data_IF_648430812526
#
_entry.id   IF_648430812526
#
_cell.length_a   1.000
_cell.length_b   1.000
_cell.length_c   1.000
_cell.angle_alpha   90.00
_cell.angle_beta   90.00
_cell.angle_gamma   90.00
#
_symmetry.space_group_name_H-M   'P 1'
#
loop_
_entity.id
_entity.type
_entity.pdbx_description
1 polymer ?
#
# COMPACT_ATOMS: atom_id res chain seq x y z
N UNK A 1 6.25 3.62 -24.61
CA UNK A 1 5.50 3.71 -23.35
C UNK A 1 4.84 2.62 -23.44
N UNK A 2 4.45 1.95 -22.35
CA UNK A 2 3.67 0.91 -22.02
C UNK A 2 2.32 0.61 -21.83
N UNK A 3 1.44 0.84 -22.95
CA UNK A 3 0.26 1.06 -22.95
C UNK A 3 -0.59 -0.16 -22.29
N UNK A 4 0.28 -1.70 -21.98
CA UNK A 4 0.06 -2.93 -21.54
C UNK A 4 -0.41 -2.43 -19.83
N UNK A 5 0.11 -1.58 -19.13
CA UNK A 5 0.14 -1.62 -17.74
C UNK A 5 -1.26 -0.14 -17.24
N UNK A 6 -1.65 0.59 -18.13
CA UNK A 6 -2.41 1.37 -17.61
C UNK A 6 -4.11 0.13 -17.73
N UNK A 7 -4.97 -0.55 -18.03
CA UNK A 7 -6.03 -1.43 -17.13
C UNK A 7 -5.30 -1.78 -16.09
N UNK A 8 -4.18 -2.60 -15.50
CA UNK A 8 -4.07 -2.77 -13.89
C UNK A 8 -3.99 -1.39 -13.19
N UNK A 9 -3.27 -0.39 -13.43
CA UNK A 9 -3.79 0.93 -12.33
C UNK A 9 -4.76 1.07 -12.41
N UNK A 10 -5.91 1.06 -13.71
CA UNK A 10 -7.44 1.68 -13.77
C UNK A 10 -8.11 0.56 -12.35
N UNK A 11 -7.74 -0.65 -12.55
CA UNK A 11 -8.02 -2.20 -12.24
C UNK A 11 -7.48 -1.58 -10.16
N UNK A 12 -6.43 -1.23 -9.83
CA UNK A 12 -6.22 -0.97 -8.45
C UNK A 12 -6.98 0.58 -7.66
N UNK A 13 -7.05 1.33 -8.72
CA UNK A 13 -7.92 2.89 -8.68
C UNK A 13 -9.38 2.30 -8.34
N UNK A 14 -10.43 1.64 -8.95
CA UNK A 14 -11.39 0.99 -8.84
C UNK A 14 -11.27 0.60 -7.83
N UNK A 15 -10.12 -0.69 -7.12
CA UNK A 15 -10.13 -1.16 -5.66
C UNK A 15 -9.74 -0.43 -4.80
N UNK A 16 -9.13 0.38 -4.77
CA UNK A 16 -8.75 1.71 -3.79
C UNK A 16 -9.88 2.55 -3.75
N UNK A 17 -10.80 2.58 -4.42
CA UNK A 17 -12.21 3.54 -3.91
C UNK A 17 -13.25 2.91 -4.14
N UNK A 18 -13.31 1.86 -4.71
CA UNK A 18 -15.19 0.88 -5.00
C UNK A 18 -15.12 -0.17 -4.37
N UNK A 19 -15.47 -0.44 -3.49
CA UNK A 19 -15.33 -1.87 -2.34
C UNK A 19 -16.91 -2.39 -3.01
N UNK A 20 -16.80 -3.12 -3.90
CA UNK A 20 -17.41 -4.25 -4.52
C UNK A 20 -18.85 -3.47 -5.39
N UNK A 21 -18.40 -2.99 -5.88
CA UNK A 21 -19.06 -2.32 -6.98
C UNK A 21 -18.27 -2.50 -8.44
N UNK A 22 -18.01 -3.40 -8.45
CA UNK A 22 -17.01 -4.13 -9.80
C UNK A 22 -18.19 -3.87 -11.06
N UNK A 23 -17.95 -3.16 -12.17
CA UNK A 23 -18.58 -3.63 -13.73
C UNK A 23 -19.75 -2.43 -13.56
N UNK A 24 -19.94 -1.46 -11.92
CA UNK A 24 -21.27 -0.57 -12.63
C UNK A 24 -20.57 0.82 -12.82
N UNK A 25 -21.23 1.55 -13.92
CA UNK A 25 -20.77 3.13 -14.10
C UNK A 25 -20.30 3.81 -12.65
N UNK A 26 -19.05 4.15 -13.32
CA UNK A 26 -18.47 5.22 -12.08
C UNK A 26 -18.94 6.89 -12.40
N UNK A 27 -19.41 6.82 -10.71
CA UNK A 27 -20.29 7.76 -10.93
C UNK A 27 -19.36 9.02 -10.72
N UNK A 28 -19.84 10.23 -10.85
CA UNK A 28 -19.15 11.28 -10.93
C UNK A 28 -18.14 11.72 -9.48
N UNK A 29 -18.60 11.02 -8.52
CA UNK A 29 -18.10 11.75 -7.39
C UNK A 29 -16.45 10.34 -7.07
N UNK A 30 -16.54 9.00 -7.63
CA UNK A 30 -15.35 8.40 -7.62
C UNK A 30 -14.55 9.16 -8.44
N UNK A 31 -14.46 9.64 -9.51
CA UNK A 31 -13.64 10.20 -10.73
C UNK A 31 -12.85 11.27 -9.35
N UNK A 32 -13.46 12.28 -8.71
CA UNK A 32 -12.99 13.04 -8.23
C UNK A 32 -12.38 12.39 -7.02
N UNK A 33 -12.40 11.33 -6.54
CA UNK A 33 -11.81 10.40 -5.37
C UNK A 33 -10.85 10.05 -6.34
N UNK A 34 -10.65 9.47 -7.85
CA UNK A 34 -9.65 9.02 -8.16
C UNK A 34 -8.37 10.22 -7.93
N UNK A 35 -8.84 11.53 -8.50
CA UNK A 35 -8.23 12.79 -8.53
C UNK A 35 -7.46 12.87 -7.27
N UNK A 36 -8.12 12.76 -6.33
CA UNK A 36 -7.60 13.02 -5.35
C UNK A 36 -6.45 11.80 -4.16
N UNK A 37 -6.71 10.89 -4.51
CA UNK A 37 -5.64 9.50 -4.74
C UNK A 37 -4.58 9.99 -5.48
N UNK A 38 -4.91 10.04 -6.71
CA UNK A 38 -3.34 10.42 -7.25
C UNK A 38 -2.55 11.89 -6.90
N UNK A 39 -3.84 13.05 -6.31
CA UNK A 39 -2.39 13.73 -5.65
C UNK A 39 -2.00 13.82 -4.69
N UNK A 40 -2.78 12.83 -3.64
CA UNK A 40 -2.35 11.82 -2.42
C UNK A 40 -0.75 11.27 -2.64
N UNK A 41 -1.10 10.36 -3.39
CA UNK A 41 0.20 9.58 -4.08
C UNK A 41 1.15 10.92 -4.81
N UNK A 42 1.20 11.77 -5.88
CA UNK A 42 2.27 12.57 -5.91
C UNK A 42 2.67 13.10 -4.60
N UNK A 43 1.76 13.42 -4.00
CA UNK A 43 2.37 14.35 -2.83
C UNK A 43 3.40 13.64 -1.98
N UNK A 44 3.06 12.11 -1.39
CA UNK A 44 3.64 11.07 -0.41
C UNK A 44 5.19 10.92 -1.39
N UNK A 45 5.29 10.91 -2.52
CA UNK A 45 6.95 11.20 -3.47
C UNK A 45 7.32 11.97 -3.37
N UNK A 46 6.64 12.82 -3.63
CA UNK A 46 7.73 14.32 -3.69
C UNK A 46 8.25 14.99 -1.83
N UNK A 47 7.36 14.24 -1.28
CA UNK A 47 8.03 14.30 0.35
C UNK A 47 8.61 12.87 0.55
N UNK A 48 8.87 12.31 0.33
CA UNK A 48 9.57 11.29 1.03
C UNK A 48 10.70 10.42 -0.11
N UNK A 49 10.81 10.60 -1.21
CA UNK A 49 11.24 10.17 -2.48
C UNK A 49 12.82 11.16 -2.10
N UNK A 50 13.65 11.17 -1.38
CA UNK A 50 14.73 12.04 -1.16
C UNK A 50 15.84 12.36 -2.54
N UNK A 51 15.78 10.90 -2.84
CA UNK A 51 16.96 10.20 -4.02
C UNK A 51 16.56 10.58 -5.53
N UNK A 52 15.34 11.26 -5.52
CA UNK A 52 14.12 10.78 -6.56
C UNK A 52 14.60 9.71 -7.87
N UNK A 53 14.40 8.76 -7.02
CA UNK A 53 14.89 7.58 -7.57
C UNK A 53 13.26 7.00 -8.08
N UNK A 54 12.18 7.45 -7.67
CA UNK A 54 11.11 7.16 -8.07
C UNK A 54 9.92 6.32 -7.86
N UNK A 55 10.90 5.73 -6.79
CA UNK A 55 10.84 4.81 -5.93
C UNK A 55 10.77 5.00 -4.57
N UNK A 56 10.49 4.23 -2.75
CA UNK A 56 10.37 4.59 -2.10
C UNK A 56 10.74 3.18 -1.74
N UNK A 57 12.38 3.12 -1.23
CA UNK A 57 13.10 2.29 -0.20
C UNK A 57 12.73 2.23 0.97
N UNK A 58 14.04 1.32 1.90
CA UNK A 58 12.83 1.03 3.25
C UNK A 58 13.81 2.11 4.08
N UNK A 59 14.36 3.02 3.82
CA UNK A 59 14.61 4.22 5.01
C UNK A 59 14.14 4.96 4.49
N UNK A 60 13.33 5.44 3.32
CA UNK A 60 12.32 6.64 3.04
C UNK A 60 10.97 5.89 3.91
N UNK A 61 10.64 4.78 3.77
CA UNK A 61 9.53 4.17 3.98
C UNK A 61 9.56 4.47 5.85
N UNK A 62 10.74 3.98 5.99
CA UNK A 62 10.90 4.23 7.84
C UNK A 62 10.82 5.28 8.77
N UNK A 63 10.86 6.93 7.40
CA UNK A 63 11.21 8.28 7.36
C UNK A 63 9.38 8.46 7.92
N UNK A 64 8.86 7.91 6.81
CA UNK A 64 7.44 7.88 6.48
C UNK A 64 6.57 7.45 7.85
N UNK A 65 7.26 6.00 8.37
CA UNK A 65 6.25 5.61 9.58
C UNK A 65 5.98 6.43 10.32
N UNK A 66 6.39 7.24 11.39
CA UNK A 66 5.62 7.90 12.40
C UNK A 66 4.33 8.83 12.16
N UNK A 67 4.18 8.95 11.19
CA UNK A 67 3.14 9.78 10.30
C UNK A 67 1.82 9.11 9.97
N UNK A 68 2.06 7.42 9.55
CA UNK A 68 1.40 6.51 9.38
C UNK A 68 0.85 5.72 10.73
N UNK A 69 1.74 5.67 11.45
CA UNK A 69 1.96 4.45 12.49
C UNK A 69 0.79 4.60 13.66
N UNK A 70 -0.06 6.00 13.68
CA UNK A 70 -1.09 6.13 14.60
C UNK A 70 -2.09 5.19 13.69
N UNK A 71 -2.54 5.50 12.61
CA UNK A 71 -3.55 5.38 11.72
C UNK A 71 -3.83 3.69 11.50
N UNK A 72 -2.46 3.11 11.05
CA UNK A 72 -2.37 1.86 11.32
C UNK A 72 -2.86 1.13 12.42
N UNK A 73 -2.86 1.54 13.22
CA UNK A 73 -2.92 0.95 14.76
C UNK A 73 -4.02 1.32 15.00
N UNK A 74 -4.85 1.92 14.14
CA UNK A 74 -6.44 1.77 14.49
C UNK A 74 -7.10 1.17 13.14
N UNK A 75 -6.34 0.79 12.54
CA UNK A 75 -7.13 0.20 10.96
C UNK A 75 -6.32 -1.83 11.14
N UNK A 76 -5.66 -2.18 11.80
CA UNK A 76 -5.28 -3.43 12.37
C UNK A 76 -5.09 -3.59 13.69
N UNK A 77 -5.91 -4.84 14.14
CA UNK A 77 -5.21 -5.30 15.43
C UNK A 77 -4.15 -6.07 15.80
N UNK A 78 -3.33 -5.45 15.22
CA UNK A 78 -1.81 -5.60 15.92
C UNK A 78 -1.23 -5.19 16.94
N UNK A 79 -0.32 -5.98 17.65
CA UNK A 79 0.58 -5.45 18.20
C UNK A 79 1.42 -4.25 18.14
N UNK A 80 1.79 -3.08 19.22
CA UNK A 80 2.54 -2.20 18.48
C UNK A 80 3.57 -2.00 18.55
N UNK A 81 4.65 -3.49 18.50
CA UNK A 81 5.59 -3.93 17.82
C UNK A 81 5.66 -4.94 16.75
N UNK A 82 4.32 -4.93 15.92
CA UNK A 82 4.14 -5.58 14.98
C UNK A 82 3.55 -4.27 13.81
N UNK A 83 3.52 -3.30 14.05
CA UNK A 83 3.32 -2.47 13.00
C UNK A 83 3.82 -1.94 12.26
N UNK A 84 5.65 -1.86 12.57
CA UNK A 84 6.17 -1.30 11.53
C UNK A 84 6.58 -2.52 10.36
N UNK A 85 7.07 -3.90 11.24
CA UNK A 85 6.96 -4.68 10.19
C UNK A 85 6.10 -5.07 9.47
N UNK A 86 4.79 -4.73 9.59
CA UNK A 86 3.36 -4.63 9.00
C UNK A 86 3.45 -3.53 7.95
N UNK A 87 3.91 -2.22 8.44
CA UNK A 87 3.90 -1.10 7.25
C UNK A 87 5.25 -1.47 6.32
N UNK A 88 6.40 -1.92 6.91
CA UNK A 88 7.17 -2.29 5.59
C UNK A 88 7.14 -3.61 5.25
N UNK A 89 6.07 -4.74 5.17
CA UNK A 89 5.71 -5.68 4.52
C UNK A 89 5.37 -4.93 3.30
N UNK A 90 4.07 -4.36 3.63
CA UNK A 90 3.22 -3.67 2.86
C UNK A 90 4.03 -3.25 1.51
N UNK A 91 4.59 -2.26 1.95
CA UNK A 91 5.95 -1.90 0.72
C UNK A 91 6.32 -2.77 -0.13
N UNK A 92 6.52 -4.34 0.66
CA UNK A 92 7.68 -5.04 0.31
C UNK A 92 6.50 -6.29 -1.07
N UNK A 93 5.89 -6.31 -0.77
CA UNK A 93 4.42 -6.97 -0.87
C UNK A 93 3.52 -6.55 -1.65
N UNK A 94 2.82 -5.50 -1.13
CA UNK A 94 1.89 -4.31 -2.11
C UNK A 94 0.28 -5.30 -1.18
N UNK A 95 0.86 -6.38 -0.12
CA UNK A 95 -0.17 -7.00 0.37
C UNK A 95 -0.69 -6.82 1.78
N UNK A 96 -1.60 -7.62 2.53
CA UNK A 96 -1.63 -7.78 3.72
C UNK A 96 -1.16 -9.24 3.79
N UNK A 97 -0.79 -9.58 5.29
CA UNK A 97 -0.68 -10.70 6.05
C UNK A 97 -1.45 -11.47 6.08
N UNK A 98 -3.02 -11.21 6.27
CA UNK A 98 -3.98 -11.54 6.70
C UNK A 98 -4.53 -12.57 6.23
N UNK A 99 -4.62 -11.97 4.53
CA UNK A 99 -5.87 -12.81 3.17
C UNK A 99 -4.87 -13.35 2.58
N UNK A 100 -4.58 -14.62 2.30
CA UNK A 100 -4.52 -15.78 1.44
C UNK A 100 -4.48 -17.24 1.62
N UNK A 101 -4.66 -18.10 0.96
CA UNK A 101 -4.97 -19.12 0.82
C UNK A 101 -3.50 -20.30 1.09
N UNK A 102 -3.48 -21.49 1.77
CA UNK A 102 -4.54 -22.03 2.81
C UNK A 102 -3.70 -21.67 4.23
N UNK A 103 -2.95 -21.13 4.59
CA UNK A 103 -2.50 -20.19 5.77
C UNK A 103 -2.27 -18.78 5.40
N UNK A 104 -2.68 -17.81 5.98
CA UNK A 104 -2.68 -16.30 4.90
C UNK A 104 -0.97 -16.48 4.72
N UNK A 105 -0.36 -15.67 4.43
CA UNK A 105 0.90 -15.14 4.41
C UNK A 105 1.68 -14.47 5.88
N UNK A 106 1.26 -15.35 7.08
CA UNK A 106 1.32 -14.56 8.32
C UNK A 106 2.73 -15.58 8.96
N UNK A 107 3.13 -16.69 7.89
CA UNK A 107 4.52 -17.21 8.25
C UNK A 107 5.56 -16.81 7.30
N UNK A 108 5.49 -15.78 5.96
CA UNK A 108 5.77 -14.93 5.10
C UNK A 108 6.18 -13.93 6.30
N UNK A 109 5.01 -13.00 6.45
CA UNK A 109 5.19 -11.99 8.06
C UNK A 109 6.21 -12.21 8.65
N UNK A 110 6.00 -13.19 9.77
CA UNK A 110 6.82 -13.59 10.80
C UNK A 110 8.35 -13.87 10.04
N UNK A 111 8.50 -14.31 9.34
CA UNK A 111 9.95 -14.19 8.46
C UNK A 111 10.27 -12.97 8.86
N UNK A 112 9.39 -12.24 7.61
CA UNK A 112 9.96 -11.03 7.67
C UNK A 112 10.06 -9.65 8.71
N UNK A 113 9.06 -9.59 9.83
CA UNK A 113 9.62 -9.64 11.14
C UNK A 113 10.68 -9.96 11.77
N UNK A 114 11.11 -11.19 11.95
CA UNK A 114 12.59 -11.78 12.66
C UNK A 114 13.56 -10.98 11.87
N UNK A 115 13.35 -10.79 10.32
CA UNK A 115 14.86 -10.65 9.50
C UNK A 115 15.05 -8.87 9.04
N UNK A 116 15.07 -8.18 10.06
CA UNK A 116 15.02 -6.90 9.75
C UNK A 116 16.07 -6.75 9.22
N UNK A 117 17.53 -6.84 9.22
CA UNK A 117 18.64 -7.10 8.22
C UNK A 117 18.64 -7.27 6.93
N UNK A 118 17.50 -8.18 6.57
CA UNK A 118 17.03 -8.29 5.36
C UNK A 118 16.12 -7.59 4.44
N UNK A 119 15.35 -6.44 5.12
CA UNK A 119 14.47 -5.39 4.68
C UNK A 119 15.28 -4.85 3.36
N UNK A 120 15.05 -4.97 2.17
CA UNK A 120 15.22 -4.45 0.91
C UNK A 120 14.12 -4.55 -0.05
N UNK A 121 13.20 -3.11 -0.31
CA UNK A 121 12.29 -3.12 -1.67
C UNK A 121 12.91 -1.78 -2.60
N UNK A 122 12.07 -1.69 -3.42
CA UNK A 122 11.79 -0.30 -4.20
C UNK A 122 10.62 -0.07 -4.88
N UNK A 123 10.00 0.60 -3.59
CA UNK A 123 8.09 0.72 -4.15
C UNK A 123 8.36 1.64 -5.23
N UNK A 124 6.95 1.51 -6.16
CA UNK A 124 6.85 2.36 -7.09
C UNK A 124 5.78 2.83 -6.77
N UNK A 125 4.76 3.62 -8.01
CA UNK A 125 3.64 4.38 -7.26
C UNK A 125 2.59 3.26 -7.68
N UNK A 126 2.62 2.41 -8.55
CA UNK A 126 1.81 1.25 -8.78
C UNK A 126 1.64 -0.05 -7.52
N UNK A 127 2.90 -0.17 -7.10
CA UNK A 127 3.14 -0.51 -4.94
C UNK A 127 2.36 0.15 -4.13
N UNK A 128 2.60 1.51 -4.35
CA UNK A 128 1.70 2.00 -3.29
C UNK A 128 0.58 2.30 -3.64
N UNK A 129 0.11 1.90 -4.68
CA UNK A 129 -1.95 1.34 -4.98
C UNK A 129 -2.19 0.53 -4.45
N UNK A 130 -1.31 -0.76 -4.77
CA UNK A 130 -1.52 -1.83 -4.27
C UNK A 130 -1.96 -1.91 -2.64
N UNK A 131 -0.73 -0.81 -1.86
CA UNK A 131 -1.25 -0.95 -0.52
C UNK A 131 -2.52 -0.31 -0.16
N UNK A 132 -2.92 0.60 -1.10
CA UNK A 132 -3.96 1.53 -0.53
C UNK A 132 -5.27 0.08 -1.04
N UNK A 133 -5.23 0.02 -2.10
CA UNK A 133 -6.32 -1.23 -2.24
C UNK A 133 -6.12 -2.15 -1.42
N UNK A 134 -5.18 -2.75 -0.64
CA UNK A 134 -5.37 -3.70 0.17
C UNK A 134 -5.76 -3.46 1.25
N UNK A 135 -5.45 -2.09 2.14
CA UNK A 135 -5.65 -1.07 3.02
C UNK A 135 -6.95 -0.80 3.19
N UNK A 136 -8.06 -0.61 1.87
CA UNK A 136 -9.04 -0.37 1.79
C UNK A 136 -10.15 -1.75 1.99
N UNK A 137 -9.32 -2.50 1.74
CA UNK A 137 -10.23 -3.79 1.41
C UNK A 137 -9.88 -4.11 3.24
N UNK A 138 -9.53 -3.70 4.21
CA UNK A 138 -9.84 -3.71 5.52
C UNK A 138 -11.08 -2.98 6.06
N UNK A 139 -10.93 -2.33 6.06
CA UNK A 139 -12.03 -1.13 6.38
C UNK A 139 -13.86 -1.51 5.88
N UNK A 140 -13.96 -2.16 7.15
CA UNK A 140 -15.81 -2.58 6.80
C UNK A 140 -16.96 -1.62 7.91
#
# INVERSE_FOLDING_TARGET
ENESRWPAVENLLEQAIRKGEEGLPVPRGDVLEMWVLLQYLETFFARFDEDQSKTINVQEALKAFPIFQPVLGDLVPLDSEDIRPFFTFLFRYGETPFYGPPYGNGLKFNYWRWHEDQWSFEADRVRVLEILAALNGLIN
#
